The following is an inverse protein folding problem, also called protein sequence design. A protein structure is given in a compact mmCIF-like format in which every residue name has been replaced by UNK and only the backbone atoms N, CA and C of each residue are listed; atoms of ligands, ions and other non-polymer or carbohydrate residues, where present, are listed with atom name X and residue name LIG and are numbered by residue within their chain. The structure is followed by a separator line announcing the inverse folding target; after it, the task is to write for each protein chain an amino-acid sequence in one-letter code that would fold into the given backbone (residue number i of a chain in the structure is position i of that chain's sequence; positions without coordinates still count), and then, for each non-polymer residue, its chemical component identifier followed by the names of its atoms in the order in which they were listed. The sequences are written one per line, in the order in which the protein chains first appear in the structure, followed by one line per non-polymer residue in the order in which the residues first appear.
data_IF_450170478662
#
_entry.id   IF_450170478662
#
_cell.length_a   1.000
_cell.length_b   1.000
_cell.length_c   1.000
_cell.angle_alpha   90.00
_cell.angle_beta   90.00
_cell.angle_gamma   90.00
#
_symmetry.space_group_name_H-M   'P 1'
#
loop_
_entity.id
_entity.type
_entity.pdbx_description
1 polymer ?
#
# COMPACT_ATOMS: atom_id res chain seq x y z
N UNK A 1 21.75 -12.58 19.07
CA UNK A 1 20.60 -12.03 18.20
C UNK A 1 20.71 -10.74 18.17
N UNK A 2 19.85 -10.26 16.42
CA UNK A 2 19.68 -8.79 16.77
C UNK A 2 17.95 -9.21 17.21
N UNK A 3 17.77 -8.75 18.00
CA UNK A 3 16.08 -8.23 18.66
C UNK A 3 15.60 -7.67 17.23
N UNK A 4 14.47 -8.72 17.13
CA UNK A 4 13.89 -8.02 15.96
C UNK A 4 12.67 -6.74 16.72
N UNK A 5 11.75 -6.16 15.39
CA UNK A 5 11.48 -4.45 15.57
C UNK A 5 10.12 -5.13 16.05
N UNK A 6 9.71 -4.69 17.32
CA UNK A 6 8.08 -4.41 17.40
C UNK A 6 7.58 -4.00 16.72
N UNK A 7 5.98 -4.97 15.73
CA UNK A 7 5.26 -4.57 14.96
C UNK A 7 4.57 -3.30 15.38
N UNK A 8 3.81 -3.34 16.73
CA UNK A 8 3.49 -1.78 17.30
C UNK A 8 3.95 -0.41 17.08
N UNK A 9 5.41 -0.78 17.19
CA UNK A 9 6.70 0.26 16.90
C UNK A 9 6.91 0.93 15.63
N UNK A 10 6.43 0.05 14.57
CA UNK A 10 6.54 0.30 13.28
C UNK A 10 5.40 1.46 12.95
N UNK A 11 5.29 2.25 11.45
CA UNK A 11 4.34 3.00 11.12
C UNK A 11 3.21 2.32 10.64
N UNK A 12 1.77 2.75 10.37
CA UNK A 12 1.01 2.12 10.14
C UNK A 12 0.91 1.85 8.42
N UNK A 13 1.40 1.92 7.31
CA UNK A 13 1.57 1.69 6.30
C UNK A 13 2.62 0.42 6.06
N UNK A 14 3.96 0.81 7.59
CA UNK A 14 5.45 -0.20 7.25
C UNK A 14 3.93 -1.69 7.60
N UNK A 15 2.94 -1.70 9.10
CA UNK A 15 2.65 -2.53 9.62
C UNK A 15 1.34 -3.53 8.65
N UNK A 16 0.83 -2.44 7.55
CA UNK A 16 -0.07 -3.30 6.51
C UNK A 16 0.72 -3.44 5.89
N UNK A 17 1.88 -3.43 5.20
CA UNK A 17 2.95 -4.08 3.93
C UNK A 17 3.25 -4.98 4.78
N UNK A 18 3.73 -5.57 6.10
CA UNK A 18 3.94 -6.59 6.75
C UNK A 18 3.22 -7.64 6.59
N UNK A 19 1.83 -6.83 7.05
CA UNK A 19 0.55 -7.89 7.12
C UNK A 19 0.22 -8.90 5.38
N UNK A 20 0.04 -7.82 4.42
CA UNK A 20 -0.36 -8.11 2.86
C UNK A 20 0.65 -8.97 2.43
N UNK A 21 2.12 -8.68 3.24
CA UNK A 21 3.23 -9.43 2.93
C UNK A 21 3.10 -11.19 3.17
N UNK A 22 2.76 -11.24 4.26
CA UNK A 22 2.34 -12.50 4.85
C UNK A 22 1.15 -13.35 4.67
N UNK A 23 0.04 -12.13 4.54
CA UNK A 23 -1.26 -13.27 3.82
C UNK A 23 -1.06 -13.68 2.31
N UNK A 24 -0.21 -13.06 1.71
CA UNK A 24 0.23 -13.41 0.53
C UNK A 24 1.35 -14.81 0.72
N UNK A 25 1.45 -15.12 1.64
CA UNK A 25 2.60 -15.89 1.96
C UNK A 25 4.24 -15.71 1.27
N UNK A 26 4.41 -14.67 1.34
CA UNK A 26 5.37 -14.26 0.98
C UNK A 26 6.20 -14.17 2.73
N UNK A 27 7.82 -14.77 2.26
CA UNK A 27 8.65 -14.26 3.80
C UNK A 27 9.15 -12.98 3.62
N UNK A 28 9.65 -12.51 2.88
CA UNK A 28 10.32 -11.27 2.34
C UNK A 28 9.71 -10.01 2.42
N UNK A 29 10.14 -8.66 3.17
CA UNK A 29 9.39 -7.37 2.72
C UNK A 29 10.79 -6.47 2.84
N UNK A 30 10.44 -5.99 1.49
CA UNK A 30 11.77 -4.69 1.83
C UNK A 30 11.16 -3.36 1.62
N UNK A 31 11.70 -2.29 2.80
CA UNK A 31 10.98 -1.25 2.68
C UNK A 31 12.43 -0.88 3.07
N UNK A 32 12.70 1.00 2.40
CA UNK A 32 13.95 1.44 2.22
C UNK A 32 14.47 2.25 3.47
N UNK A 33 13.41 2.64 4.76
CA UNK A 33 13.59 2.98 6.10
C UNK A 33 13.64 1.78 6.79
N UNK A 34 13.60 0.64 6.57
CA UNK A 34 13.72 -0.20 7.45
C UNK A 34 15.34 -1.49 6.96
N UNK A 35 15.65 -1.13 5.41
CA UNK A 35 16.44 -1.81 5.10
C UNK A 35 17.69 -1.07 4.45
N UNK A 36 17.71 0.04 4.58
CA UNK A 36 18.55 0.31 4.44
C UNK A 36 19.52 0.99 5.94
N UNK A 37 20.54 1.84 5.88
CA UNK A 37 20.80 2.11 7.46
C UNK A 37 20.78 3.55 7.19
N UNK A 38 19.89 4.07 8.00
CA UNK A 38 19.50 5.64 8.49
C UNK A 38 20.57 6.65 8.45
N UNK A 39 21.39 7.69 7.93
CA UNK A 39 22.19 8.51 8.65
C UNK A 39 23.65 8.44 8.22
N UNK A 40 23.70 7.71 7.51
CA UNK A 40 25.42 7.08 7.04
C UNK A 40 24.86 7.08 5.02
N UNK A 41 25.13 8.36 4.62
CA UNK A 41 25.42 8.56 3.58
C UNK A 41 26.00 7.75 2.00
N UNK A 42 27.43 7.25 2.56
CA UNK A 42 27.71 6.82 2.06
C UNK A 42 26.94 4.99 1.49
N UNK A 43 26.55 4.28 2.57
CA UNK A 43 25.34 3.71 2.53
C UNK A 43 24.19 3.62 1.85
N UNK A 44 23.55 4.68 2.35
CA UNK A 44 22.65 5.55 1.73
C UNK A 44 22.74 5.20 -0.04
N UNK A 45 23.94 6.02 -0.88
CA UNK A 45 24.20 6.21 -1.96
C UNK A 45 24.17 4.41 -2.54
N UNK A 46 24.84 4.17 -1.99
CA UNK A 46 25.24 2.35 -2.27
C UNK A 46 24.02 2.03 -2.13
N UNK A 47 23.26 1.65 -1.49
CA UNK A 47 21.93 1.08 -1.79
C UNK A 47 20.94 1.66 -2.73
N UNK A 48 20.96 3.07 -2.85
CA UNK A 48 20.25 3.89 -3.73
C UNK A 48 20.54 3.46 -5.26
N UNK A 49 22.05 3.10 -5.44
CA UNK A 49 22.37 2.81 -6.43
C UNK A 49 21.39 0.99 -6.89
N UNK A 50 21.17 0.50 -6.08
CA UNK A 50 20.81 -0.90 -6.06
C UNK A 50 19.18 -1.01 -6.23
N UNK A 51 18.30 -0.02 -5.72
CA UNK A 51 17.13 0.30 -6.12
C UNK A 51 16.39 -0.52 -7.05
N UNK A 52 17.04 -0.06 -8.81
CA UNK A 52 16.49 -0.75 -9.45
C UNK A 52 16.66 -2.14 -9.55
N UNK A 53 17.44 -2.63 -9.28
CA UNK A 53 17.51 -4.20 -8.81
C UNK A 53 16.61 -4.81 -7.80
N UNK A 54 16.22 -3.80 -6.90
CA UNK A 54 15.44 -4.09 -6.08
C UNK A 54 13.87 -4.52 -6.47
N UNK A 55 13.46 -3.07 -6.94
CA UNK A 55 12.19 -2.93 -7.76
C UNK A 55 12.19 -4.25 -8.80
N UNK A 56 13.01 -4.25 -9.65
CA UNK A 56 12.75 -5.07 -10.97
C UNK A 56 12.93 -6.42 -10.79
N UNK A 57 13.50 -6.86 -9.87
CA UNK A 57 13.40 -8.33 -9.24
C UNK A 57 12.19 -8.85 -8.01
N UNK A 58 11.76 -7.71 -7.82
CA UNK A 58 10.72 -7.69 -6.82
C UNK A 58 9.38 -9.31 -6.89
N UNK A 59 8.93 -9.52 -6.64
CA UNK A 59 8.00 -10.78 -6.70
C UNK A 59 6.80 -9.72 -6.85
N UNK A 60 6.65 -9.15 -6.09
CA UNK A 60 5.38 -7.68 -6.20
C UNK A 60 5.77 -6.61 -5.51
N UNK A 61 5.26 -5.83 -6.22
CA UNK A 61 5.64 -4.25 -5.70
C UNK A 61 3.93 -3.71 -4.74
N UNK A 62 4.17 -3.41 -3.40
CA UNK A 62 2.96 -2.86 -2.58
C UNK A 62 3.03 -1.39 -3.22
N UNK A 63 1.77 -0.76 -3.96
CA UNK A 63 1.73 0.81 -3.79
C UNK A 63 0.56 1.70 -3.02
N UNK A 64 1.49 1.78 -2.23
CA UNK A 64 0.67 2.48 -1.07
C UNK A 64 0.16 4.24 -1.16
N UNK A 65 -0.68 4.18 -2.47
CA UNK A 65 -1.06 5.53 -2.71
C UNK A 65 -2.41 5.97 -2.25
N UNK A 66 -3.05 5.50 -1.41
CA UNK A 66 -4.03 5.89 -0.44
C UNK A 66 -3.62 6.89 0.51
N UNK A 67 -2.60 7.25 0.90
CA UNK A 67 -2.05 8.00 2.05
C UNK A 67 -0.78 8.63 1.90
N UNK A 68 -0.50 10.26 2.06
CA UNK A 68 0.35 11.14 2.21
C UNK A 68 1.49 10.73 2.65
N UNK A 69 1.41 9.89 3.75
CA UNK A 69 2.56 9.46 4.13
C UNK A 69 2.46 7.89 5.18
N UNK A 70 3.44 7.72 5.58
CA UNK A 70 3.55 6.09 6.54
C UNK A 70 3.04 5.77 8.08
N UNK A 71 1.97 6.67 8.39
CA UNK A 71 1.20 6.94 9.17
C UNK A 71 -0.14 6.87 8.54
N UNK A 72 -0.80 6.86 7.69
CA UNK A 72 -2.31 6.65 7.03
C UNK A 72 -2.22 5.27 6.54
N UNK A 73 -1.56 4.26 6.37
CA UNK A 73 -1.69 3.04 6.16
C UNK A 73 -2.33 2.48 4.52
N UNK A 74 -2.21 1.02 4.34
CA UNK A 74 -2.35 1.00 3.11
C UNK A 74 -3.54 0.86 2.33
N UNK A 75 -4.42 0.30 3.75
CA UNK A 75 -5.91 -0.01 3.78
C UNK A 75 -6.76 1.36 4.12
N UNK A 76 -7.71 1.60 2.94
CA UNK A 76 -8.57 2.70 3.31
C UNK A 76 -9.39 2.27 4.04
N UNK A 77 -9.83 3.13 4.77
CA UNK A 77 -11.21 2.45 5.61
C UNK A 77 -12.48 1.90 4.48
N UNK A 78 -12.70 1.09 5.06
CA UNK A 78 -14.36 0.66 4.48
C UNK A 78 -15.49 1.70 4.55
N UNK A 79 -15.73 2.18 3.08
CA UNK A 79 -16.83 3.32 3.52
C UNK A 79 -18.18 2.57 4.19
N UNK A 80 -18.83 2.74 5.18
CA UNK A 80 -19.68 1.99 5.94
C UNK A 80 -21.22 2.97 5.73
N UNK A 81 -21.25 4.44 5.22
CA UNK A 81 -22.06 5.29 4.75
C UNK A 81 -22.92 5.06 4.05
N UNK A 82 -23.73 3.80 3.71
CA UNK A 82 -24.29 3.78 2.72
C UNK A 82 -25.82 4.07 2.74
N UNK A 83 -26.32 5.09 2.07
CA UNK A 83 -27.57 5.89 1.62
C UNK A 83 -28.70 4.99 2.23
N UNK A 84 -28.60 3.66 1.40
CA UNK A 84 -30.13 2.61 1.44
C UNK A 84 -29.11 1.11 1.30
N UNK A 85 -29.76 -0.08 2.46
CA UNK A 85 -29.24 -1.37 1.54
C UNK A 85 -30.65 -1.87 1.51
N UNK A 86 -30.45 -2.48 -0.06
CA UNK A 86 -31.85 -2.99 -0.38
C UNK A 86 -31.13 -4.87 -0.54
N UNK A 87 -31.90 -5.60 -0.05
CA UNK A 87 -32.23 -7.07 -0.04
C UNK A 87 -32.89 -7.64 -0.47
N UNK A 88 -32.65 -8.26 -1.95
CA UNK A 88 -33.64 -9.29 -2.64
C UNK A 88 -32.85 -10.72 -3.26
N UNK A 89 -34.02 -11.27 -3.64
CA UNK A 89 -33.85 -12.76 -4.22
C UNK A 89 -33.54 -12.40 -5.70
N UNK A 90 -33.18 -12.98 -6.51
CA UNK A 90 -32.75 -12.81 -7.66
C UNK A 90 -32.39 -14.28 -8.10
N UNK A 91 -32.50 -14.84 -9.05
CA UNK A 91 -32.27 -16.85 -9.37
C UNK A 91 -32.03 -17.39 -8.14
N UNK A 92 -32.81 -17.31 -7.41
CA UNK A 92 -32.34 -18.17 -5.67
C UNK A 92 -31.23 -17.75 -5.08
N UNK A 93 -30.67 -16.36 -5.85
CA UNK A 93 -29.33 -15.94 -4.72
C UNK A 93 -29.79 -14.93 -3.83
N UNK A 94 -29.50 -14.70 -2.80
CA UNK A 94 -29.86 -13.84 -1.70
C UNK A 94 -28.48 -12.39 -2.17
N UNK A 95 -29.43 -11.28 -2.86
CA UNK A 95 -28.11 -10.28 -3.03
C UNK A 95 -28.56 -9.02 -2.15
N UNK A 96 -27.59 -8.07 -1.66
CA UNK A 96 -27.44 -7.21 -0.56
C UNK A 96 -26.98 -6.28 -1.73
N UNK A 97 -27.85 -5.05 -2.04
CA UNK A 97 -27.25 -4.02 -2.73
C UNK A 97 -26.82 -2.72 -1.73
N UNK A 98 -26.07 -2.01 -1.81
CA UNK A 98 -25.66 -0.88 -0.77
C UNK A 98 -25.35 0.06 -2.19
N UNK A 99 -26.61 1.38 -1.94
CA UNK A 99 -26.18 2.50 -2.40
C UNK A 99 -25.64 3.76 -1.67
N UNK A 100 -24.61 4.17 -1.86
CA UNK A 100 -23.34 5.08 -1.89
C UNK A 100 -23.96 6.75 -2.42
N UNK A 101 -23.68 7.67 -1.61
CA UNK A 101 -23.78 8.93 -2.11
C UNK A 101 -22.22 8.80 -3.20
N UNK A 102 -22.74 9.53 -4.56
CA UNK A 102 -21.63 9.45 -5.40
C UNK A 102 -20.24 10.38 -4.65
N UNK A 103 -20.84 11.37 -3.85
CA UNK A 103 -19.34 12.26 -3.39
C UNK A 103 -18.97 11.02 -2.81
N UNK A 104 -19.26 10.34 -1.54
CA UNK A 104 -18.71 9.46 -0.65
C UNK A 104 -17.74 8.60 -1.34
N UNK A 105 -17.82 8.24 -2.76
CA UNK A 105 -17.28 7.16 -3.55
C UNK A 105 -16.29 8.29 -4.38
N UNK A 106 -16.57 9.04 -4.72
CA UNK A 106 -16.00 10.12 -5.39
C UNK A 106 -14.74 10.54 -4.16
N UNK A 107 -15.06 11.02 -3.02
CA UNK A 107 -14.10 11.80 -2.27
C UNK A 107 -13.13 10.32 -1.37
N UNK A 108 -13.32 8.91 -1.77
CA UNK A 108 -12.69 7.55 -1.16
C UNK A 108 -11.81 7.89 -2.19
N UNK A 109 -12.08 7.78 -3.68
CA UNK A 109 -11.51 7.42 -4.70
C UNK A 109 -10.43 8.73 -5.01
N UNK A 110 -10.78 10.18 -4.38
CA UNK A 110 -9.86 11.00 -4.78
C UNK A 110 -8.73 11.23 -3.48
N UNK A 111 -8.29 9.85 -3.24
CA UNK A 111 -6.72 10.75 -3.19
C UNK A 111 -6.10 11.36 -4.47
N UNK A 112 -6.50 12.49 -4.81
CA UNK A 112 -5.93 13.25 -6.44
C UNK A 112 -5.86 12.41 -7.26
N UNK A 113 -6.95 12.21 -8.20
CA UNK A 113 -6.39 11.75 -10.09
C UNK A 113 -5.89 10.04 -10.30
N UNK A 114 -4.30 10.53 -9.55
CA UNK A 114 -2.94 9.64 -9.56
C UNK A 114 -2.60 9.09 -8.12
N UNK A 115 -3.19 9.24 -6.46
CA UNK A 115 -2.86 9.02 -5.78
C UNK A 115 -0.99 9.52 -5.61
N UNK A 116 -1.88 9.94 -3.72
CA UNK A 116 0.29 10.71 -3.53
C UNK A 116 0.94 9.69 -3.89
N UNK A 117 1.72 8.94 -4.11
CA UNK A 117 2.88 8.43 -4.70
C UNK A 117 3.20 9.17 -6.12
N UNK A 118 2.47 9.40 -6.97
CA UNK A 118 2.33 9.72 -8.30
C UNK A 118 2.72 11.11 -8.53
N UNK A 119 3.09 12.13 -7.36
CA UNK A 119 3.51 13.13 -7.02
C UNK A 119 5.22 13.21 -6.55
N UNK A 120 5.84 12.14 -6.26
CA UNK A 120 6.96 12.05 -5.95
C UNK A 120 7.47 11.53 -6.93
N UNK A 121 8.69 11.79 -7.54
CA UNK A 121 9.51 11.50 -8.95
C UNK A 121 10.37 10.27 -8.41
N UNK A 122 10.60 9.64 -7.82
CA UNK A 122 10.92 8.54 -7.18
C UNK A 122 9.95 7.20 -7.20
N UNK A 123 8.58 8.02 -7.26
CA UNK A 123 7.81 6.60 -7.06
C UNK A 123 7.10 6.16 -8.35
N UNK A 124 7.76 6.96 -9.00
CA UNK A 124 7.45 6.71 -10.76
C UNK A 124 8.73 5.95 -11.39
N UNK A 125 9.95 5.79 -10.31
CA UNK A 125 10.85 4.78 -11.00
C UNK A 125 10.44 3.30 -10.59
N UNK A 126 9.71 3.39 -8.63
CA UNK A 126 9.72 1.71 -8.92
C UNK A 126 8.46 1.56 -8.96
N UNK A 127 7.14 2.67 -9.90
CA UNK A 127 6.50 1.70 -10.42
C UNK A 127 6.47 1.23 -11.78
N UNK A 128 7.54 1.33 -13.06
CA UNK A 128 8.32 1.34 -13.67
C UNK A 128 8.95 -0.05 -13.93
N UNK A 129 9.71 0.34 -12.61
CA UNK A 129 10.55 -1.13 -12.27
C UNK A 129 9.89 -2.75 -11.93
N UNK A 130 8.50 -1.77 -11.28
CA UNK A 130 8.01 -3.27 -10.78
C UNK A 130 6.80 -4.36 -11.73
N UNK A 131 7.57 -5.06 -11.86
CA UNK A 131 7.25 -5.99 -13.01
C UNK A 131 5.66 -6.44 -12.66
N UNK A 132 5.36 -6.39 -11.45
CA UNK A 132 4.11 -6.87 -10.69
C UNK A 132 3.74 -6.00 -9.58
N UNK A 133 2.55 -5.09 -9.57
CA UNK A 133 2.17 -3.93 -8.49
C UNK A 133 0.69 -4.02 -8.15
N UNK A 134 0.74 -4.25 -6.75
CA UNK A 134 -0.50 -3.95 -5.84
C UNK A 134 -1.12 -3.16 -5.75
N UNK A 135 -1.98 -2.16 -5.95
CA UNK A 135 -2.78 -1.08 -5.94
C UNK A 135 -3.43 -1.01 -4.60
#
# INVERSE_FOLDING_TARGET
MLSGISLKALPKTCRHAVRACRDLGLRYLWIDSLCIIQGNESEWRHEAGKMSTVYGNAFLVIVASAASGDHGGIFPGRITNYLHTLNFEWKGHDIELKLQPWRAHYLAQQGEGEGYLSRRGWAYQERLLGRRSLL
#
